data_IF_877591514965
#
_entry.id   IF_877591514965
#
_cell.length_a   1.000
_cell.length_b   1.000
_cell.length_c   1.000
_cell.angle_alpha   90.00
_cell.angle_beta   90.00
_cell.angle_gamma   90.00
#
_symmetry.space_group_name_H-M   'P 1'
#
loop_
_entity.id
_entity.type
_entity.pdbx_description
1 polymer ?
#
# COMPACT_ATOMS: atom_id res chain seq x y z
N UNK A 1 28.06 24.98 -36.69
CA UNK A 1 27.53 24.15 -37.42
C UNK A 1 27.29 22.61 -37.40
N UNK A 2 26.03 22.24 -36.13
CA UNK A 2 25.99 20.99 -36.18
C UNK A 2 25.39 20.21 -37.50
N UNK A 3 26.35 19.35 -37.62
CA UNK A 3 25.92 18.91 -39.48
C UNK A 3 24.73 18.02 -38.98
N UNK A 4 23.50 18.21 -40.05
CA UNK A 4 22.68 17.76 -40.50
C UNK A 4 22.40 15.77 -39.73
N UNK A 5 23.53 15.40 -39.75
CA UNK A 5 24.29 14.00 -39.44
C UNK A 5 24.12 14.08 -38.40
N UNK A 6 24.79 14.96 -37.36
CA UNK A 6 25.02 15.06 -36.33
C UNK A 6 23.62 15.52 -35.25
N UNK A 7 22.89 16.37 -35.59
CA UNK A 7 21.50 16.76 -35.31
C UNK A 7 20.76 15.42 -35.00
N UNK A 8 20.68 14.15 -36.16
CA UNK A 8 20.00 13.36 -35.87
C UNK A 8 20.83 12.50 -34.73
N UNK A 9 21.73 12.03 -34.19
CA UNK A 9 22.02 11.37 -33.05
C UNK A 9 22.03 12.03 -31.68
N UNK A 10 22.04 13.35 -31.39
CA UNK A 10 21.16 13.99 -31.21
C UNK A 10 20.10 13.87 -30.31
N UNK A 11 19.04 14.28 -31.29
CA UNK A 11 18.38 13.71 -31.03
C UNK A 11 17.52 12.31 -31.14
N UNK A 12 18.52 11.41 -31.38
CA UNK A 12 18.32 10.08 -30.84
C UNK A 12 18.77 9.65 -29.50
N UNK A 13 19.89 10.36 -29.10
CA UNK A 13 20.44 10.85 -27.81
C UNK A 13 19.23 10.76 -26.54
N UNK A 14 18.62 12.54 -27.05
CA UNK A 14 17.44 12.61 -26.11
C UNK A 14 16.38 11.84 -26.07
N UNK A 15 16.04 11.19 -27.08
CA UNK A 15 14.87 10.73 -27.29
C UNK A 15 15.29 8.45 -26.18
N UNK A 16 16.27 8.81 -26.36
CA UNK A 16 16.85 7.33 -25.62
C UNK A 16 16.51 7.52 -24.01
N UNK A 17 17.29 8.91 -23.85
CA UNK A 17 17.42 9.77 -22.21
C UNK A 17 15.63 9.77 -21.82
N UNK A 18 14.99 10.60 -22.85
CA UNK A 18 13.71 10.54 -22.26
C UNK A 18 12.78 9.33 -22.65
N UNK A 19 13.03 8.17 -23.16
CA UNK A 19 12.55 7.19 -22.60
C UNK A 19 12.77 6.39 -21.52
N UNK A 20 14.03 6.53 -21.25
CA UNK A 20 14.76 5.75 -20.24
C UNK A 20 14.01 6.40 -18.48
N UNK A 21 14.10 8.04 -18.76
CA UNK A 21 13.52 8.20 -18.08
C UNK A 21 12.03 8.52 -17.67
N UNK A 22 10.95 8.41 -18.66
CA UNK A 22 9.65 7.84 -18.77
C UNK A 22 9.55 6.26 -18.17
N UNK A 23 10.59 5.57 -18.70
CA UNK A 23 10.58 3.90 -17.47
C UNK A 23 10.72 3.81 -16.17
N UNK A 24 11.25 4.99 -15.49
CA UNK A 24 12.23 4.69 -14.04
C UNK A 24 11.16 6.16 -13.36
N UNK A 25 10.24 6.58 -14.15
CA UNK A 25 8.95 7.61 -13.25
C UNK A 25 7.39 6.61 -12.93
N UNK A 26 7.61 5.52 -14.05
CA UNK A 26 6.36 4.04 -13.27
C UNK A 26 5.11 4.42 -14.16
N UNK A 27 4.79 3.64 -14.86
CA UNK A 27 3.61 4.08 -15.40
C UNK A 27 2.06 4.38 -14.89
N UNK A 28 1.40 4.95 -14.64
CA UNK A 28 0.24 5.76 -13.33
C UNK A 28 -0.35 4.25 -13.29
N UNK A 29 -0.82 3.30 -12.33
CA UNK A 29 -1.47 2.12 -12.65
C UNK A 29 -3.36 2.73 -12.32
N UNK A 30 -3.77 2.09 -12.84
CA UNK A 30 -5.25 2.59 -12.93
C UNK A 30 -5.17 2.81 -10.99
N UNK A 31 -6.26 4.00 -11.16
CA UNK A 31 -6.42 4.24 -9.44
C UNK A 31 -7.70 3.60 -9.17
N UNK A 32 -8.04 2.27 -9.64
CA UNK A 32 -8.99 1.97 -9.10
C UNK A 32 -8.85 1.57 -7.43
N UNK A 33 -10.08 2.48 -6.53
CA UNK A 33 -10.42 2.01 -5.14
C UNK A 33 -10.16 0.81 -5.05
N UNK A 34 -9.06 -0.09 -4.49
CA UNK A 34 -9.05 -1.51 -4.51
C UNK A 34 -9.57 -1.40 -2.78
N UNK A 35 -10.07 -0.71 -1.79
CA UNK A 35 -10.83 -0.99 -0.49
C UNK A 35 -12.24 -0.75 -1.30
N UNK A 36 -12.60 -2.15 -0.31
CA UNK A 36 -14.05 -2.03 -1.14
C UNK A 36 -14.58 -1.35 -0.04
N UNK A 37 -15.51 -0.32 -0.72
CA UNK A 37 -16.77 0.51 0.48
C UNK A 37 -17.97 -0.28 0.94
N UNK A 38 -17.49 -0.54 2.92
CA UNK A 38 -18.10 -1.11 2.99
C UNK A 38 -19.43 -0.14 4.00
N UNK A 39 -20.53 -0.55 4.14
CA UNK A 39 -21.83 0.14 4.50
C UNK A 39 -21.61 0.34 6.02
N UNK A 40 -21.12 -0.93 6.87
CA UNK A 40 -21.13 -1.14 8.12
C UNK A 40 -19.62 -1.75 8.50
N UNK A 41 -19.57 -1.36 9.89
CA UNK A 41 -18.21 -2.47 10.29
C UNK A 41 -18.39 -4.42 10.11
N UNK A 42 -17.87 -4.80 9.37
CA UNK A 42 -17.66 -6.59 9.08
C UNK A 42 -17.31 -7.35 10.22
N UNK A 43 -18.39 -8.27 10.58
CA UNK A 43 -17.72 -9.31 11.29
C UNK A 43 -16.97 -9.98 10.90
N UNK A 44 -15.86 -11.00 11.32
CA UNK A 44 -14.61 -11.54 10.94
C UNK A 44 -15.12 -12.84 11.54
N UNK A 45 -14.27 -14.20 11.31
CA UNK A 45 -14.54 -15.76 11.91
C UNK A 45 -12.82 -16.14 12.06
N UNK A 46 -13.05 -15.26 13.43
CA UNK A 46 -11.17 -15.61 13.77
C UNK A 46 -11.86 -17.21 14.64
N UNK A 47 -10.50 -18.54 14.68
CA UNK A 47 -10.03 -19.55 15.09
C UNK A 47 -9.48 -19.08 16.28
N UNK A 48 -9.98 -19.21 17.32
CA UNK A 48 -9.15 -19.19 18.58
C UNK A 48 -8.62 -20.43 18.83
N UNK A 49 -7.20 -20.19 18.91
CA UNK A 49 -6.15 -21.68 18.85
C UNK A 49 -6.04 -22.33 19.82
N UNK A 50 -6.46 -22.04 21.27
CA UNK A 50 -6.76 -22.53 22.65
C UNK A 50 -8.04 -23.31 22.49
N UNK A 51 -8.93 -22.95 22.45
CA UNK A 51 -10.28 -23.69 22.39
C UNK A 51 -10.49 -24.62 20.80
N UNK A 52 -9.85 -24.20 20.04
CA UNK A 52 -10.11 -24.84 18.36
C UNK A 52 -11.60 -24.64 17.89
N UNK A 53 -12.09 -23.33 18.45
CA UNK A 53 -13.21 -22.64 18.34
C UNK A 53 -13.05 -21.66 17.01
N UNK A 54 -14.12 -21.50 16.07
CA UNK A 54 -14.43 -20.62 15.46
C UNK A 54 -15.58 -19.51 15.92
N UNK A 55 -15.01 -18.14 16.59
CA UNK A 55 -15.78 -16.56 16.89
C UNK A 55 -16.35 -15.56 15.30
N UNK A 56 -17.40 -15.40 15.73
CA UNK A 56 -17.89 -14.39 14.57
C UNK A 56 -17.59 -13.36 15.72
N UNK A 57 -17.20 -11.93 15.18
CA UNK A 57 -16.75 -10.84 16.05
C UNK A 57 -16.37 -9.81 15.29
N UNK A 58 -16.86 -8.50 15.62
CA UNK A 58 -16.53 -6.88 14.85
C UNK A 58 -15.14 -7.21 14.57
N UNK A 59 -14.74 -6.48 13.64
CA UNK A 59 -13.28 -6.10 13.26
C UNK A 59 -12.53 -5.19 14.36
N UNK A 60 -13.51 -4.37 14.61
CA UNK A 60 -12.40 -3.35 15.58
C UNK A 60 -12.48 -3.75 16.93
N UNK A 61 -13.08 -4.71 17.72
CA UNK A 61 -12.75 -5.75 18.47
C UNK A 61 -11.75 -6.71 18.78
N UNK A 62 -11.90 -7.29 17.87
CA UNK A 62 -10.39 -8.01 16.71
C UNK A 62 -9.15 -7.31 17.25
N UNK A 63 -8.98 -6.39 16.50
CA UNK A 63 -7.78 -5.30 16.21
C UNK A 63 -7.60 -4.50 17.47
N UNK A 64 -7.77 -4.71 18.60
CA UNK A 64 -8.10 -3.70 19.94
C UNK A 64 -6.98 -4.95 20.43
N UNK A 65 -8.02 -6.47 20.41
CA UNK A 65 -6.90 -7.59 21.11
C UNK A 65 -5.70 -7.64 20.67
N UNK A 66 -5.63 -7.28 18.93
CA UNK A 66 -4.33 -7.56 18.59
C UNK A 66 -3.27 -6.42 19.04
N UNK A 67 -3.65 -5.24 19.17
CA UNK A 67 -3.30 -4.05 19.58
C UNK A 67 -2.66 -4.55 20.98
N UNK A 68 -3.89 -4.62 21.94
CA UNK A 68 -3.24 -5.26 23.26
C UNK A 68 -2.05 -6.29 23.66
N UNK A 69 -1.95 -7.21 22.26
CA UNK A 69 -0.72 -8.50 22.18
C UNK A 69 0.34 -7.75 21.76
N UNK A 70 0.19 -6.89 21.18
CA UNK A 70 1.41 -6.65 20.43
C UNK A 70 2.31 -5.87 20.45
N UNK A 71 1.82 -4.53 21.38
CA UNK A 71 1.93 -3.30 21.45
C UNK A 71 2.36 -3.05 23.02
N UNK A 72 3.28 -1.91 23.79
CA UNK A 72 2.96 -1.91 24.76
C UNK A 72 2.46 -0.69 25.74
N UNK A 73 1.66 -0.86 26.97
CA UNK A 73 0.69 0.09 27.49
C UNK A 73 1.02 1.29 27.49
N UNK A 74 2.22 1.95 27.49
CA UNK A 74 2.36 3.38 27.60
C UNK A 74 2.85 3.89 25.98
N UNK A 75 3.04 3.43 25.64
CA UNK A 75 3.20 3.82 23.42
C UNK A 75 2.79 4.88 23.12
N UNK A 76 2.96 6.07 22.24
CA UNK A 76 2.82 6.92 21.86
C UNK A 76 1.18 6.80 21.17
N UNK A 77 0.49 7.48 21.36
CA UNK A 77 -1.26 7.83 20.79
C UNK A 77 -1.10 7.20 18.82
N UNK A 78 0.01 7.82 18.56
CA UNK A 78 0.26 7.76 17.19
C UNK A 78 0.69 6.52 16.63
N UNK A 79 1.17 6.01 17.47
CA UNK A 79 1.97 4.46 17.05
C UNK A 79 0.49 3.46 17.54
N UNK A 80 0.04 3.36 18.33
CA UNK A 80 -1.42 2.90 18.28
C UNK A 80 -2.11 3.08 16.73
N UNK A 81 -2.25 4.25 16.61
CA UNK A 81 -2.96 4.54 15.66
C UNK A 81 -2.38 3.78 14.28
N UNK A 82 -0.55 3.99 14.34
CA UNK A 82 -0.36 3.57 12.84
C UNK A 82 -0.55 2.07 12.44
N UNK A 83 -0.62 1.01 14.14
CA UNK A 83 -1.06 -0.37 13.83
C UNK A 83 -2.42 -0.74 13.69
N UNK A 84 -3.34 -0.07 14.25
CA UNK A 84 -4.81 -0.65 14.10
C UNK A 84 -4.99 -0.10 12.91
#
# INVERSE_FOLDING_TARGET
MVGRFDRKYLLAALLLVAGGLFALVGWPGPEGNVARKLEKEPEISVFIKETGERRTMPIEEYIQGVVAGEMYPDWPLEAYAAQA
#
